data_IF_282476293005
#
_entry.id   IF_282476293005
#
_cell.length_a   1.000
_cell.length_b   1.000
_cell.length_c   1.000
_cell.angle_alpha   90.00
_cell.angle_beta   90.00
_cell.angle_gamma   90.00
#
_symmetry.space_group_name_H-M   'P 1'
#
loop_
_entity.id
_entity.type
_entity.pdbx_description
1 polymer ?
#
# COMPACT_ATOMS: atom_id res chain seq x y z
N UNK A 1 6.67 18.86 28.00
CA UNK A 1 5.78 19.12 26.35
C UNK A 1 5.55 17.93 26.29
N UNK A 2 4.15 17.62 26.13
CA UNK A 2 3.14 16.21 25.81
C UNK A 2 3.04 16.38 24.50
N UNK A 3 3.90 15.10 24.42
CA UNK A 3 3.48 14.97 22.69
C UNK A 3 2.60 13.66 22.72
N UNK A 4 1.76 14.27 22.61
CA UNK A 4 0.58 12.93 22.22
C UNK A 4 1.18 11.25 21.07
N UNK A 5 1.22 10.87 21.62
CA UNK A 5 1.18 9.30 20.71
C UNK A 5 0.59 8.66 19.98
N UNK A 6 0.41 9.65 19.08
CA UNK A 6 -0.79 9.22 17.90
C UNK A 6 -0.59 7.85 17.36
N UNK A 7 -0.95 7.06 17.69
CA UNK A 7 -1.41 5.21 17.33
C UNK A 7 -2.40 5.74 16.04
N UNK A 8 -0.85 5.48 15.07
CA UNK A 8 -1.80 5.68 13.57
C UNK A 8 -2.57 4.13 13.79
N UNK A 9 -3.98 3.87 13.84
CA UNK A 9 -4.49 3.16 13.78
C UNK A 9 -4.78 4.20 11.95
N UNK A 10 -4.30 2.92 10.94
CA UNK A 10 -4.51 3.28 10.19
C UNK A 10 -6.28 2.40 9.63
N UNK A 11 -7.67 2.80 10.29
CA UNK A 11 -8.69 2.40 10.26
C UNK A 11 -8.69 3.13 8.74
N UNK A 12 -8.98 2.52 7.97
CA UNK A 12 -9.59 2.59 6.56
C UNK A 12 -11.01 2.40 6.95
N UNK A 13 -12.08 3.52 7.74
CA UNK A 13 -13.16 3.84 7.72
C UNK A 13 -13.94 3.99 6.85
N UNK A 14 -14.47 2.90 6.20
CA UNK A 14 -15.32 3.07 5.27
C UNK A 14 -16.56 3.36 5.94
N UNK A 15 -16.92 5.12 5.05
CA UNK A 15 -18.30 5.34 5.45
C UNK A 15 -19.10 4.99 4.73
N UNK A 16 -19.91 3.98 5.13
CA UNK A 16 -21.54 3.74 4.43
C UNK A 16 -22.72 4.92 4.33
N UNK A 17 -23.02 5.67 3.64
CA UNK A 17 -23.83 6.85 3.23
C UNK A 17 -24.80 6.01 2.75
N UNK A 18 -25.46 6.16 3.27
CA UNK A 18 -27.38 5.85 2.37
C UNK A 18 -27.39 7.47 1.57
N UNK A 19 -27.17 7.21 0.03
CA UNK A 19 -27.57 7.92 -0.47
C UNK A 19 -29.10 7.68 -1.78
N UNK A 20 -30.33 8.75 -0.76
CA UNK A 20 -31.80 8.05 -1.71
C UNK A 20 -31.20 8.87 -2.86
N UNK A 21 -32.83 8.71 -3.66
CA UNK A 21 -32.90 9.04 -5.10
C UNK A 21 -32.50 8.85 -6.10
N UNK A 22 -33.28 8.30 -7.01
CA UNK A 22 -33.17 8.20 -8.73
C UNK A 22 -31.97 8.45 -9.66
N UNK A 23 -31.65 7.00 -9.87
CA UNK A 23 -31.07 6.45 -10.69
C UNK A 23 -30.55 4.79 -10.93
N UNK A 24 -30.89 4.09 -11.55
CA UNK A 24 -31.12 2.47 -11.37
C UNK A 24 -29.31 2.32 -10.25
N UNK A 25 -29.52 2.18 -9.37
CA UNK A 25 -28.11 1.90 -8.56
C UNK A 25 -27.51 0.72 -9.13
N UNK A 26 -26.29 0.75 -9.47
CA UNK A 26 -25.35 -0.33 -9.70
C UNK A 26 -24.41 0.10 -8.21
N UNK A 27 -24.62 -1.15 -7.23
CA UNK A 27 -24.14 -1.21 -5.96
C UNK A 27 -22.57 -1.17 -5.60
N UNK A 28 -22.03 -0.87 -6.56
CA UNK A 28 -20.66 -0.75 -6.09
C UNK A 28 -19.94 0.68 -5.74
N UNK A 29 -20.16 0.40 -4.11
CA UNK A 29 -19.13 1.15 -3.40
C UNK A 29 -18.63 2.62 -3.74
N UNK A 30 -19.78 3.57 -3.60
CA UNK A 30 -19.53 4.97 -3.59
C UNK A 30 -18.94 5.60 -2.14
N UNK A 31 -17.53 5.50 -2.48
CA UNK A 31 -16.34 5.96 -1.21
C UNK A 31 -16.12 7.23 -1.52
N UNK A 32 -16.49 8.07 -1.08
CA UNK A 32 -16.13 9.60 -0.89
C UNK A 32 -14.16 9.50 -0.30
N UNK A 33 -13.46 9.13 -0.91
CA UNK A 33 -12.42 9.31 0.21
C UNK A 33 -11.67 10.36 0.07
N UNK A 34 -11.17 11.44 0.92
CA UNK A 34 -10.54 12.42 0.47
C UNK A 34 -9.77 11.79 1.59
N UNK A 35 -8.49 11.05 0.98
CA UNK A 35 -7.53 10.91 2.36
C UNK A 35 -5.57 11.23 1.32
N UNK A 36 -4.63 11.77 2.12
CA UNK A 36 -3.90 11.83 2.23
C UNK A 36 -3.03 10.26 2.99
N UNK A 37 -2.35 9.47 2.45
CA UNK A 37 -1.85 8.33 2.69
C UNK A 37 -0.32 8.64 2.59
N UNK A 38 0.43 8.68 3.52
CA UNK A 38 2.37 8.41 3.45
C UNK A 38 2.23 7.36 3.43
N UNK A 39 3.00 6.56 2.84
CA UNK A 39 4.23 5.43 3.44
C UNK A 39 4.93 5.53 4.49
N UNK A 40 5.56 5.50 5.72
CA UNK A 40 6.24 5.86 6.28
C UNK A 40 7.69 5.05 6.31
N UNK A 41 8.52 6.03 7.16
CA UNK A 41 9.50 6.02 7.50
C UNK A 41 9.91 4.52 8.13
N UNK A 42 10.63 3.64 6.86
CA UNK A 42 11.58 2.42 7.70
C UNK A 42 13.21 2.80 8.04
N UNK A 43 13.46 3.70 8.88
CA UNK A 43 14.93 3.73 9.48
C UNK A 43 15.27 3.11 10.50
N UNK A 44 16.49 1.96 9.88
CA UNK A 44 16.88 1.39 11.03
C UNK A 44 18.38 2.24 11.02
N UNK A 45 18.62 3.05 12.04
CA UNK A 45 20.28 3.60 12.36
C UNK A 45 20.17 4.21 13.56
N UNK A 46 18.70 4.57 14.00
CA UNK A 46 19.00 5.79 15.16
C UNK A 46 18.04 4.99 16.02
N UNK A 47 18.54 4.56 17.71
CA UNK A 47 17.99 4.15 18.73
C UNK A 47 16.24 5.76 19.25
N UNK A 48 16.45 6.72 18.67
CA UNK A 48 15.91 7.83 18.61
C UNK A 48 14.29 7.53 18.14
N UNK A 49 14.73 6.56 17.30
CA UNK A 49 12.69 6.28 16.62
C UNK A 49 11.92 6.05 17.79
N UNK A 50 11.01 6.22 18.27
CA UNK A 50 10.38 5.62 19.38
C UNK A 50 9.89 4.35 19.16
N UNK A 51 9.75 3.44 19.74
CA UNK A 51 9.39 1.88 19.94
C UNK A 51 8.06 2.06 19.20
N UNK A 52 7.52 1.57 18.61
CA UNK A 52 5.94 1.24 17.75
C UNK A 52 5.22 1.02 19.09
N UNK A 53 5.83 0.21 20.09
CA UNK A 53 5.04 0.30 21.77
C UNK A 53 6.40 0.13 22.45
N UNK A 54 5.60 0.21 23.62
CA UNK A 54 7.04 -0.14 25.40
C UNK A 54 8.00 -1.29 24.94
N UNK A 55 7.06 -2.38 24.94
CA UNK A 55 7.20 -3.75 25.41
C UNK A 55 8.01 -4.01 23.60
N UNK A 56 8.70 -3.65 22.56
CA UNK A 56 8.78 -4.26 21.46
C UNK A 56 10.34 -4.24 21.62
N UNK A 57 10.94 -5.17 21.37
CA UNK A 57 12.38 -5.47 21.03
C UNK A 57 12.96 -6.10 19.63
N UNK A 58 13.70 -5.15 19.35
CA UNK A 58 14.20 -5.10 17.66
C UNK A 58 14.96 -5.95 17.46
N UNK A 59 15.47 -6.55 18.71
CA UNK A 59 16.91 -7.94 17.89
C UNK A 59 16.38 -9.30 17.82
N UNK A 60 14.54 -8.96 18.76
CA UNK A 60 14.47 -10.41 19.03
C UNK A 60 13.02 -10.94 18.69
N UNK A 61 13.05 -12.11 18.34
CA UNK A 61 11.54 -12.05 18.17
C UNK A 61 10.75 -13.00 19.45
N UNK A 62 10.00 -12.57 19.80
CA UNK A 62 9.09 -13.27 20.70
C UNK A 62 7.79 -13.04 20.66
N UNK A 63 6.91 -14.11 19.63
CA UNK A 63 5.54 -14.15 19.38
C UNK A 63 4.69 -14.34 20.34
N UNK A 64 3.84 -13.29 20.20
CA UNK A 64 2.26 -13.43 21.15
C UNK A 64 1.39 -14.15 20.50
N UNK A 65 0.99 -14.78 20.74
CA UNK A 65 0.29 -16.09 19.85
C UNK A 65 -1.37 -15.34 19.74
N UNK A 66 -1.70 -14.60 20.38
CA UNK A 66 -3.35 -14.20 20.38
C UNK A 66 -3.05 -13.09 19.19
N UNK A 67 -2.04 -12.25 19.62
CA UNK A 67 -1.89 -10.70 18.32
C UNK A 67 -1.39 -11.50 16.83
N UNK A 68 -0.40 -12.50 17.20
CA UNK A 68 -0.87 -13.43 15.93
C UNK A 68 -1.74 -13.93 14.78
N UNK A 69 -2.68 -14.38 15.71
CA UNK A 69 -4.18 -14.85 15.61
C UNK A 69 -4.82 -13.54 15.09
N UNK A 70 -4.72 -12.28 15.93
CA UNK A 70 -6.17 -11.08 15.81
C UNK A 70 -5.16 -11.09 14.15
N UNK A 71 -3.52 -10.49 13.90
CA UNK A 71 -3.47 -9.98 12.82
C UNK A 71 -3.57 -10.61 11.70
N UNK A 72 -3.01 -12.24 11.36
CA UNK A 72 -3.58 -13.39 10.76
C UNK A 72 -5.25 -13.09 10.46
N UNK A 73 -6.04 -13.28 10.91
CA UNK A 73 -7.38 -12.66 10.74
C UNK A 73 -7.91 -11.55 10.22
N UNK A 74 -7.53 -10.16 10.38
CA UNK A 74 -7.29 -9.26 10.50
C UNK A 74 -6.66 -9.02 8.27
N UNK A 75 -5.53 -9.52 8.26
CA UNK A 75 -4.94 -9.74 6.83
C UNK A 75 -5.64 -10.75 6.18
N UNK A 76 -6.16 -11.71 6.25
CA UNK A 76 -6.76 -12.97 5.67
C UNK A 76 -7.98 -11.72 5.60
N UNK A 77 -9.01 -11.19 6.45
CA UNK A 77 -10.31 -10.31 5.74
C UNK A 77 -9.98 -9.31 4.49
N UNK A 78 -8.76 -8.49 5.14
CA UNK A 78 -8.45 -6.97 4.22
C UNK A 78 -7.98 -7.82 2.78
N UNK A 79 -7.76 -9.18 2.47
CA UNK A 79 -6.82 -9.66 1.72
C UNK A 79 -8.13 -10.28 0.80
N UNK A 80 -9.17 -10.99 1.53
CA UNK A 80 -10.42 -11.73 1.23
C UNK A 80 -11.32 -10.45 0.59
N UNK A 81 -11.59 -8.96 1.08
CA UNK A 81 -12.55 -8.29 0.95
C UNK A 81 -11.89 -7.38 -0.61
N UNK A 82 -10.36 -7.23 -0.13
CA UNK A 82 -9.73 -6.57 -1.57
C UNK A 82 -9.69 -7.53 -3.14
N UNK A 83 -9.59 -8.72 -2.98
CA UNK A 83 -9.36 -9.71 -3.84
C UNK A 83 -11.09 -9.90 -4.78
N UNK A 84 -12.34 -9.66 -3.64
CA UNK A 84 -13.69 -9.46 -4.08
C UNK A 84 -13.83 -8.44 -4.72
N UNK A 85 -13.34 -7.11 -4.23
CA UNK A 85 -13.15 -5.69 -4.40
C UNK A 85 -12.82 -5.67 -5.71
N UNK A 86 -11.38 -6.24 -6.40
CA UNK A 86 -10.73 -6.42 -7.78
C UNK A 86 -11.73 -7.08 -8.56
N UNK A 87 -11.95 -8.51 -7.96
CA UNK A 87 -13.12 -9.04 -8.89
C UNK A 87 -14.00 -8.59 -9.06
N UNK A 88 -14.95 -7.73 -8.79
CA UNK A 88 -15.93 -7.18 -9.17
C UNK A 88 -15.63 -5.86 -10.39
N UNK A 89 -14.40 -5.55 -10.11
CA UNK A 89 -13.64 -3.82 -10.88
C UNK A 89 -13.11 -4.55 -12.01
N UNK A 90 -12.58 -5.12 -11.92
CA UNK A 90 -11.33 -5.65 -13.38
C UNK A 90 -11.98 -7.33 -13.78
N UNK A 91 -12.70 -7.70 -12.90
CA UNK A 91 -12.14 -9.33 -13.29
C UNK A 91 -13.53 -9.71 -13.93
N UNK A 92 -14.80 -9.49 -13.59
CA UNK A 92 -15.70 -9.89 -13.96
C UNK A 92 -16.58 -9.80 -15.22
N UNK A 93 -16.50 -11.62 -15.22
CA UNK A 93 -16.75 -11.98 -17.14
C UNK A 93 -15.58 -11.56 -18.21
N UNK A 94 -14.66 -11.62 -17.33
CA UNK A 94 -13.36 -10.97 -18.34
C UNK A 94 -12.07 -12.39 -17.73
N UNK A 95 -12.52 -13.15 -17.97
CA UNK A 95 -11.38 -15.05 -17.80
C UNK A 95 -11.58 -15.59 -19.08
N UNK A 96 -10.30 -15.83 -19.56
CA UNK A 96 -9.86 -16.41 -20.43
C UNK A 96 -8.08 -17.50 -20.17
N UNK A 97 -7.87 -17.29 -21.52
CA UNK A 97 -6.11 -17.88 -21.04
C UNK A 97 -5.57 -17.04 -20.66
N UNK A 98 -4.13 -17.70 -19.77
CA UNK A 98 -3.01 -16.81 -19.74
C UNK A 98 -2.41 -16.36 -20.34
N UNK A 99 -2.27 -14.87 -20.60
CA UNK A 99 -1.15 -13.81 -21.52
C UNK A 99 -0.55 -12.60 -20.64
N UNK A 100 0.25 -12.21 -21.22
CA UNK A 100 1.33 -11.65 -21.16
C UNK A 100 1.09 -10.10 -22.32
N UNK A 101 0.63 -8.85 -21.24
CA UNK A 101 0.29 -8.01 -22.25
C UNK A 101 1.63 -6.87 -21.74
N UNK A 102 2.13 -6.47 -21.78
CA UNK A 102 3.24 -5.28 -21.69
C UNK A 102 2.46 -3.58 -22.16
N UNK A 103 2.79 -3.20 -20.82
CA UNK A 103 2.17 -1.73 -21.66
C UNK A 103 2.68 -0.72 -20.82
N UNK A 104 3.98 -0.84 -21.49
CA UNK A 104 5.03 -0.24 -21.48
C UNK A 104 4.65 1.57 -21.22
N UNK A 105 3.51 2.24 -21.87
CA UNK A 105 3.25 3.17 -22.02
C UNK A 105 1.48 3.46 -21.71
N UNK A 106 1.22 2.57 -21.04
CA UNK A 106 -0.20 2.71 -20.08
C UNK A 106 -0.53 3.95 -19.25
N UNK A 107 -1.04 4.93 -19.11
CA UNK A 107 -1.26 5.93 -17.68
C UNK A 107 0.16 7.22 -17.78
N UNK A 108 0.66 7.05 -18.54
CA UNK A 108 1.69 7.84 -18.85
C UNK A 108 2.83 7.41 -17.61
N UNK A 109 2.90 5.94 -17.33
CA UNK A 109 3.64 5.63 -16.27
C UNK A 109 3.28 5.46 -14.45
N UNK A 110 2.02 6.99 -14.60
CA UNK A 110 1.20 6.88 -13.74
C UNK A 110 1.15 5.66 -12.51
N UNK A 111 0.51 4.47 -13.22
CA UNK A 111 0.33 3.49 -12.93
C UNK A 111 1.02 2.51 -12.54
N UNK A 112 2.53 2.26 -12.97
CA UNK A 112 3.65 1.92 -12.66
C UNK A 112 4.22 2.90 -11.37
N UNK A 113 4.26 3.53 -11.60
CA UNK A 113 4.10 4.33 -10.28
C UNK A 113 3.58 4.10 -8.69
N UNK A 114 2.33 3.38 -9.08
CA UNK A 114 0.97 3.34 -8.24
C UNK A 114 1.23 1.85 -8.04
N UNK A 115 2.14 0.83 -8.51
CA UNK A 115 2.12 -0.57 -8.38
C UNK A 115 3.89 -0.49 -7.70
N UNK A 116 4.75 0.55 -7.94
CA UNK A 116 5.70 0.62 -6.82
C UNK A 116 5.03 1.45 -5.46
N UNK A 117 4.13 2.66 -5.28
CA UNK A 117 3.20 2.61 -4.27
C UNK A 117 2.80 1.49 -3.28
N UNK A 118 2.05 0.59 -4.16
CA UNK A 118 1.24 -0.61 -3.71
C UNK A 118 2.49 -1.39 -2.94
N UNK A 119 3.05 -1.73 -3.59
CA UNK A 119 4.04 -2.41 -2.98
C UNK A 119 4.62 -2.34 -1.67
N UNK A 120 5.17 -0.77 -2.01
CA UNK A 120 5.97 -0.25 -0.97
C UNK A 120 4.82 -0.12 0.93
N UNK A 121 3.56 0.30 0.41
CA UNK A 121 2.40 0.63 1.32
C UNK A 121 1.79 -1.03 1.60
N UNK A 122 1.65 -1.76 1.14
CA UNK A 122 1.30 -3.45 1.51
C UNK A 122 2.56 -4.13 2.53
N UNK A 123 4.02 -3.32 1.80
CA UNK A 123 4.91 -3.65 2.93
C UNK A 123 4.91 -2.97 4.31
N UNK A 124 4.80 -2.14 4.31
CA UNK A 124 4.52 -1.50 5.59
C UNK A 124 3.62 -1.83 6.35
N UNK A 125 2.33 -2.04 6.03
CA UNK A 125 1.39 -2.71 6.72
C UNK A 125 1.55 -3.83 6.97
N UNK A 126 2.42 -4.32 5.89
CA UNK A 126 2.56 -6.30 6.99
C UNK A 126 3.58 -6.14 7.62
N UNK A 127 5.01 -4.97 7.71
CA UNK A 127 6.06 -4.95 8.70
C UNK A 127 5.36 -3.99 9.81
N UNK A 128 4.72 -3.52 9.90
CA UNK A 128 4.20 -3.03 11.52
C UNK A 128 3.21 -3.96 12.03
N UNK A 129 2.33 -4.99 10.96
CA UNK A 129 1.37 -6.03 11.46
C UNK A 129 2.42 -7.06 12.05
N UNK A 130 3.72 -7.47 11.61
CA UNK A 130 4.75 -8.45 12.23
C UNK A 130 5.28 -7.78 13.84
N UNK A 131 5.84 -6.59 13.43
CA UNK A 131 5.71 -6.36 14.63
C UNK A 131 5.32 -5.97 16.01
N UNK A 132 4.04 -5.91 15.66
CA UNK A 132 2.97 -6.28 16.93
C UNK A 132 2.37 -8.05 17.36
N UNK A 133 2.80 -8.30 16.61
CA UNK A 133 2.69 -9.78 16.55
C UNK A 133 4.42 -10.15 17.28
N UNK A 134 5.61 -9.47 17.23
CA UNK A 134 6.54 -9.84 18.26
C UNK A 134 7.52 -10.35 17.54
N UNK A 135 7.63 -9.88 16.22
CA UNK A 135 8.80 -10.27 15.35
C UNK A 135 9.51 -9.38 15.54
N UNK A 136 11.29 -9.14 14.99
CA UNK A 136 12.14 -8.48 15.41
C UNK A 136 11.84 -7.20 14.50
N UNK A 137 13.02 -6.45 14.09
CA UNK A 137 12.56 -5.26 13.59
C UNK A 137 13.16 -6.21 12.25
N UNK A 138 14.37 -6.58 11.92
CA UNK A 138 14.89 -7.75 10.48
C UNK A 138 13.70 -8.35 9.74
N UNK A 139 13.29 -9.40 10.95
CA UNK A 139 12.28 -10.50 10.64
C UNK A 139 11.26 -9.61 9.93
N UNK A 140 10.73 -8.45 10.69
CA UNK A 140 9.55 -7.43 10.22
C UNK A 140 9.28 -7.23 9.13
N UNK A 141 10.48 -6.33 8.82
CA UNK A 141 11.56 -6.01 7.19
C UNK A 141 10.85 -7.25 6.21
N UNK A 142 11.27 -8.19 6.69
CA UNK A 142 11.61 -9.57 5.65
C UNK A 142 9.53 -9.54 5.22
N UNK A 143 9.05 -10.09 6.91
CA UNK A 143 7.36 -10.91 6.60
C UNK A 143 6.94 -9.76 5.89
N UNK A 144 7.38 -8.35 6.19
CA UNK A 144 6.30 -7.13 5.09
C UNK A 144 6.81 -6.90 3.73
N UNK A 145 7.97 -7.32 3.28
CA UNK A 145 8.11 -7.42 1.75
C UNK A 145 7.80 -8.48 1.21
N UNK A 146 7.39 -9.55 2.03
CA UNK A 146 6.91 -11.04 1.86
C UNK A 146 5.35 -10.74 1.24
N UNK A 147 4.81 -9.81 1.86
CA UNK A 147 3.57 -9.94 2.02
C UNK A 147 3.23 -8.87 1.03
N UNK A 148 4.31 -7.48 0.98
CA UNK A 148 3.84 -7.03 -0.02
C UNK A 148 3.78 -7.72 -1.91
N UNK A 149 5.14 -8.43 -1.47
CA UNK A 149 5.40 -8.70 -2.86
C UNK A 149 4.50 -10.22 -3.39
N UNK A 150 3.49 -10.64 -2.15
CA UNK A 150 2.82 -11.83 -2.90
C UNK A 150 1.20 -10.63 -3.12
N UNK A 151 0.96 -10.08 -2.74
CA UNK A 151 -0.44 -9.69 -2.85
C UNK A 151 -0.18 -8.59 -3.85
N UNK A 152 0.91 -8.49 -4.42
CA UNK A 152 0.94 -7.15 -5.88
C UNK A 152 0.77 -8.58 -7.00
N UNK A 153 1.71 -9.83 -6.47
CA UNK A 153 2.19 -10.20 -7.84
C UNK A 153 0.44 -11.19 -7.65
N UNK A 154 -0.42 -11.33 -6.49
CA UNK A 154 -1.61 -11.88 -6.66
C UNK A 154 -2.30 -10.83 -8.09
N UNK A 155 -2.30 -9.60 -7.76
CA UNK A 155 -3.09 -8.83 -9.24
C UNK A 155 -2.72 -8.49 -10.54
N UNK A 156 -1.37 -9.01 -10.56
CA UNK A 156 -0.73 -9.43 -12.03
C UNK A 156 -1.34 -10.98 -12.48
N UNK A 157 -0.96 -11.38 -11.40
CA UNK A 157 -1.52 -13.00 -12.17
C UNK A 157 -3.01 -13.06 -12.23
N UNK A 158 -3.85 -12.77 -11.73
CA UNK A 158 -5.16 -12.29 -11.92
C UNK A 158 -5.36 -11.66 -13.29
N UNK A 159 -4.86 -10.45 -12.87
CA UNK A 159 -4.61 -9.74 -14.64
C UNK A 159 -4.41 -10.66 -15.93
N UNK A 160 -3.71 -11.43 -15.91
CA UNK A 160 -2.66 -12.27 -16.92
C UNK A 160 -4.09 -13.31 -17.25
N UNK A 161 -5.43 -13.44 -16.55
CA UNK A 161 -6.33 -14.58 -17.48
C UNK A 161 -7.59 -13.26 -17.57
N UNK A 162 -7.26 -11.69 -17.14
CA UNK A 162 -8.32 -11.26 -17.60
C UNK A 162 -8.63 -11.29 -19.44
N UNK A 163 -9.80 -10.51 -20.00
CA UNK A 163 -9.52 -10.33 -21.38
C UNK A 163 -9.30 -8.71 -22.19
N UNK A 164 -9.69 -7.85 -20.86
CA UNK A 164 -8.61 -6.60 -21.29
C UNK A 164 -7.56 -6.26 -20.97
N UNK A 165 -7.21 -7.13 -19.64
CA UNK A 165 -5.66 -6.89 -19.23
C UNK A 165 -4.89 -8.03 -19.10
N UNK A 166 -3.50 -7.94 -19.17
CA UNK A 166 -2.64 -9.08 -19.31
C UNK A 166 -1.86 -8.88 -17.99
N UNK A 167 -1.02 -10.18 -17.62
CA UNK A 167 0.19 -9.87 -17.02
C UNK A 167 1.22 -8.81 -17.27
N UNK A 168 1.06 -7.69 -16.60
CA UNK A 168 2.29 -6.75 -16.43
C UNK A 168 3.50 -7.04 -16.57
N UNK A 169 5.17 -7.61 -17.32
CA UNK A 169 6.41 -7.21 -16.76
C UNK A 169 6.84 -6.48 -16.32
N UNK A 170 6.26 -5.45 -16.44
CA UNK A 170 6.44 -3.91 -15.77
C UNK A 170 6.02 -3.63 -14.84
N UNK A 171 4.37 -3.95 -14.45
CA UNK A 171 3.72 -3.56 -13.37
C UNK A 171 4.70 -4.44 -12.22
N UNK A 172 4.51 -6.16 -12.78
CA UNK A 172 5.46 -6.80 -11.39
C UNK A 172 7.01 -6.46 -11.03
N UNK A 173 7.40 -6.05 -12.02
CA UNK A 173 9.05 -5.41 -11.99
C UNK A 173 8.50 -3.91 -10.84
N UNK A 174 7.62 -3.52 -10.67
CA UNK A 174 7.69 -2.34 -9.98
C UNK A 174 6.74 -2.62 -8.54
N UNK A 175 5.71 -3.75 -8.90
CA UNK A 175 5.29 -3.89 -7.32
C UNK A 175 6.58 -5.07 -6.55
N UNK A 176 7.48 -5.41 -6.99
CA UNK A 176 8.38 -6.18 -6.26
C UNK A 176 9.45 -4.72 -6.17
N UNK A 177 9.68 -4.20 -6.55
CA UNK A 177 10.73 -3.12 -6.63
C UNK A 177 10.26 -1.92 -5.50
N UNK A 178 8.89 -1.85 -5.18
CA UNK A 178 8.22 -0.96 -4.29
C UNK A 178 7.69 -1.78 -2.98
N UNK A 179 7.79 -3.10 -2.77
CA UNK A 179 7.94 -4.15 -1.34
C UNK A 179 9.28 -4.36 -1.34
N UNK A 180 10.26 -4.10 -1.78
CA UNK A 180 12.09 -4.08 -2.03
C UNK A 180 12.63 -2.54 -1.17
N UNK A 181 11.77 -1.53 -1.38
CA UNK A 181 11.92 -0.53 -1.04
C UNK A 181 11.92 0.19 0.54
N UNK A 182 10.74 -0.61 1.16
CA UNK A 182 11.25 -0.43 2.73
C UNK A 182 12.05 -1.26 3.21
N UNK A 183 12.97 -2.53 2.68
CA UNK A 183 13.86 -3.39 2.95
C UNK A 183 15.17 -2.47 2.21
N UNK A 184 15.52 -2.09 1.48
CA UNK A 184 16.06 -0.76 1.16
C UNK A 184 16.61 0.19 2.02
N UNK A 185 15.50 0.81 2.22
CA UNK A 185 15.39 1.97 3.32
C UNK A 185 16.37 1.38 4.86
N UNK A 186 15.52 0.04 5.08
CA UNK A 186 16.07 -0.69 6.69
C UNK A 186 17.75 -1.16 6.73
N UNK A 187 18.60 -1.19 5.31
CA UNK A 187 19.85 -1.69 5.60
C UNK A 187 20.25 -0.47 4.97
N UNK A 188 20.18 0.89 4.09
CA UNK A 188 20.65 1.80 3.49
C UNK A 188 20.42 3.22 3.75
N UNK A 189 20.55 3.82 5.40
CA UNK A 189 20.40 4.41 5.91
C UNK A 189 20.06 6.05 5.10
N UNK A 190 21.02 6.51 4.00
CA UNK A 190 20.43 7.25 3.35
C UNK A 190 18.73 7.05 2.51
N UNK A 191 18.47 6.16 1.94
CA UNK A 191 17.12 5.61 1.65
C UNK A 191 15.85 5.92 2.23
N UNK A 192 16.37 6.02 4.22
CA UNK A 192 15.65 6.68 4.91
C UNK A 192 14.68 7.86 4.74
N UNK A 193 16.12 8.53 3.90
CA UNK A 193 15.21 10.13 3.96
C UNK A 193 14.17 10.11 2.95
N UNK A 194 14.31 9.59 2.23
CA UNK A 194 13.01 9.70 0.86
C UNK A 194 11.76 8.80 1.11
N UNK A 195 10.64 9.17 1.04
CA UNK A 195 9.29 9.07 1.47
C UNK A 195 8.28 9.12 0.24
N UNK A 196 7.79 7.84 0.28
CA UNK A 196 6.85 7.91 -1.13
C UNK A 196 5.41 8.39 -0.35
N UNK A 197 4.31 9.23 -0.86
CA UNK A 197 3.32 9.79 -0.25
C UNK A 197 2.25 9.64 -1.71
N UNK A 198 1.10 9.59 -0.64
CA UNK A 198 -0.02 9.85 -1.94
C UNK A 198 -1.19 10.25 -1.43
N UNK A 199 -1.81 11.37 -2.17
CA UNK A 199 -3.03 11.83 -2.12
C UNK A 199 -3.74 11.49 -2.99
N UNK A 200 -5.01 11.29 -2.89
CA UNK A 200 -5.89 11.10 -3.82
C UNK A 200 -7.47 12.41 -3.95
N UNK A 201 -7.55 12.59 -4.95
CA UNK A 201 -8.69 13.48 -5.18
C UNK A 201 -9.54 13.03 -6.18
N UNK A 202 -10.71 12.76 -6.13
CA UNK A 202 -11.51 12.25 -7.51
C UNK A 202 -11.43 12.86 -8.40
N UNK A 203 -11.14 12.27 -10.10
CA UNK A 203 -11.13 13.22 -11.15
C UNK A 203 -12.74 13.92 -11.66
N UNK A 204 -12.98 14.92 -12.73
CA UNK A 204 -13.85 15.22 -12.60
C UNK A 204 -14.90 14.14 -13.70
N UNK A 205 -13.92 13.16 -14.13
CA UNK A 205 -14.41 11.99 -15.17
C UNK A 205 -14.85 10.99 -13.71
N UNK A 206 -14.40 10.60 -12.92
CA UNK A 206 -14.98 9.68 -11.60
C UNK A 206 -16.33 10.19 -10.77
N UNK A 207 -16.69 11.39 -10.89
CA UNK A 207 -17.29 12.29 -10.27
C UNK A 207 -18.64 12.31 -10.99
N UNK A 208 -18.59 12.10 -12.37
CA UNK A 208 -19.51 12.63 -13.24
C UNK A 208 -19.71 11.04 -13.82
N UNK A 209 -19.47 10.20 -13.18
CA UNK A 209 -19.47 8.52 -14.01
C UNK A 209 -19.25 8.53 -15.60
N UNK A 210 -17.94 9.00 -15.34
CA UNK A 210 -17.74 9.44 -17.19
C UNK A 210 -16.61 8.09 -17.16
N UNK A 211 -16.07 8.20 -16.08
CA UNK A 211 -14.58 6.91 -15.35
C UNK A 211 -14.98 5.38 -15.91
N UNK A 212 -14.19 5.20 -17.44
CA UNK A 212 -14.34 3.48 -17.51
C UNK A 212 -13.48 3.04 -16.32
N UNK A 213 -14.52 1.86 -15.65
CA UNK A 213 -14.14 0.91 -14.22
C UNK A 213 -14.50 1.92 -13.08
N UNK A 214 -15.03 3.04 -13.27
CA UNK A 214 -16.07 3.59 -11.72
C UNK A 214 -14.88 3.34 -10.16
N UNK A 215 -14.11 2.52 -10.68
CA UNK A 215 -13.10 2.98 -9.25
C UNK A 215 -12.10 3.99 -8.77
N UNK A 216 -11.13 4.12 -7.74
CA UNK A 216 -10.13 4.88 -7.50
C UNK A 216 -9.05 4.64 -7.78
N UNK A 217 -8.29 3.02 -8.03
CA UNK A 217 -7.47 2.93 -8.55
C UNK A 217 -6.81 3.12 -9.87
N UNK A 218 -7.94 2.73 -11.10
CA UNK A 218 -7.66 3.51 -12.22
C UNK A 218 -8.00 5.05 -12.37
N UNK A 219 -8.62 5.77 -11.29
CA UNK A 219 -8.29 6.79 -11.81
C UNK A 219 -7.49 7.64 -11.69
N UNK A 220 -6.58 7.76 -12.07
CA UNK A 220 -5.06 7.93 -12.01
C UNK A 220 -5.23 9.98 -12.35
N UNK A 221 -5.99 9.87 -12.70
CA UNK A 221 -6.23 11.70 -13.02
C UNK A 221 -6.21 12.36 -11.50
N UNK A 222 -7.30 11.51 -10.42
CA UNK A 222 -7.52 11.83 -9.33
C UNK A 222 -6.73 12.02 -8.16
N UNK A 223 -5.39 11.04 -8.75
CA UNK A 223 -4.37 10.81 -8.46
C UNK A 223 -2.93 11.66 -8.46
N UNK A 224 -1.93 11.55 -7.08
CA UNK A 224 -0.60 12.24 -7.00
C UNK A 224 0.00 11.38 -6.42
N UNK A 225 1.28 11.56 -6.62
CA UNK A 225 2.72 10.46 -5.68
C UNK A 225 3.30 11.86 -5.78
N UNK A 226 3.85 11.68 -4.63
CA UNK A 226 4.89 12.92 -3.78
C UNK A 226 6.39 11.72 -3.31
N UNK A 227 7.40 12.50 -3.45
CA UNK A 227 8.22 12.18 -2.76
C UNK A 227 8.71 13.18 -1.81
N UNK A 228 8.51 12.53 -0.27
CA UNK A 228 9.30 13.87 0.63
C UNK A 228 10.84 13.25 0.66
N UNK A 229 11.50 14.42 1.21
CA UNK A 229 12.90 14.39 1.90
C UNK A 229 12.99 14.54 2.96
N UNK A 230 13.43 14.04 3.86
CA UNK A 230 14.09 14.56 5.04
C UNK A 230 15.39 14.80 5.33
N UNK A 231 15.51 16.14 5.22
CA UNK A 231 16.39 17.11 5.36
C UNK A 231 17.78 16.36 6.47
N UNK A 232 17.15 16.50 7.31
CA UNK A 232 18.00 16.38 8.49
C UNK A 232 19.34 14.76 8.17
N UNK A 233 18.62 13.46 7.95
CA UNK A 233 18.81 12.48 7.17
C UNK A 233 20.24 12.61 6.32
N UNK A 234 19.67 13.46 5.04
CA UNK A 234 20.94 13.52 4.30
C UNK A 234 22.26 14.45 5.09
N UNK A 235 22.38 15.24 5.90
CA UNK A 235 23.00 16.22 6.27
C UNK A 235 24.45 15.93 7.01
N UNK A 236 25.45 16.30 6.68
CA UNK A 236 26.55 15.68 7.60
C UNK A 236 26.45 15.69 8.77
N UNK A 237 26.82 15.48 9.83
CA UNK A 237 26.57 15.43 11.13
C UNK A 237 27.16 16.73 12.02
N UNK A 238 28.08 17.63 11.18
CA UNK A 238 28.34 18.44 11.73
C UNK A 238 27.23 19.62 11.30
N UNK A 239 26.16 19.80 10.80
CA UNK A 239 25.31 20.72 10.28
C UNK A 239 24.09 19.86 10.46
N UNK A 240 23.60 19.15 11.02
CA UNK A 240 22.63 18.44 12.18
C UNK A 240 22.46 19.78 13.35
N UNK A 241 21.51 20.11 13.28
CA UNK A 241 21.01 21.37 14.30
C UNK A 241 20.81 20.83 15.65
#
# INVERSE_FOLDING_TARGET
MNHSLGIVFIALLFYIGSASSQQPADPAFGLKLTAAVSAPVITLADTSYPRPFPEYDFERTSIVPWRAAVIGGALTTVFVGLDIYQRNSWWKGQRGEFHIAPDNDYALQVDKVGHFFGGALSTFIGKKSAQWTGFSDDASTWVGAFIGTTFELWVEYQDGFATDWGFSPGDAIMDVAGALYPVAQHYLPPLAAFQPKFSYYPSDDLLEGRHKGGNIIDDYQGQTYWMGIHVHELLPSSWKP
#
